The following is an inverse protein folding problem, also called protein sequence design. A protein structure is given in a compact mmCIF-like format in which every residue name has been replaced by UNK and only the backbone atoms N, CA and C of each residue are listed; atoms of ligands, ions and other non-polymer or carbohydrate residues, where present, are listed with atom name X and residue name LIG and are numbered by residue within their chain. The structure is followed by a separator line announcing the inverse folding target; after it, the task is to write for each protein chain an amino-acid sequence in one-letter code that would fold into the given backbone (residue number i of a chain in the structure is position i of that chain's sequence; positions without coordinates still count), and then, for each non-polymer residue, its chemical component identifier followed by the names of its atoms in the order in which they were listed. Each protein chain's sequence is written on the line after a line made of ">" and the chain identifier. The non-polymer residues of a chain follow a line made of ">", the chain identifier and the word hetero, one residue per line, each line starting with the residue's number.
data_IF_871917695007
#
_entry.id   IF_871917695007
#
_cell.length_a   1.000
_cell.length_b   1.000
_cell.length_c   1.000
_cell.angle_alpha   90.00
_cell.angle_beta   90.00
_cell.angle_gamma   90.00
#
_symmetry.space_group_name_H-M   'P 1'
#
loop_
_entity.id
_entity.type
_entity.pdbx_description
1 polymer ?
#
# COMPACT_ATOMS: atom_id res chain seq x y z
N UNK A 1 -45.51 -10.90 17.64
CA UNK A 1 -44.59 -10.72 18.29
C UNK A 1 -43.61 -11.48 17.47
N UNK A 2 -42.93 -9.94 17.09
CA UNK A 2 -41.50 -10.07 16.62
C UNK A 2 -40.02 -10.82 16.98
N UNK A 3 -40.22 -12.07 16.29
CA UNK A 3 -38.28 -12.72 16.48
C UNK A 3 -37.53 -11.99 15.86
N UNK A 4 -37.05 -10.50 16.36
CA UNK A 4 -35.97 -9.99 15.73
C UNK A 4 -34.49 -10.49 15.85
N UNK A 5 -34.38 -11.54 15.03
CA UNK A 5 -32.70 -12.52 15.36
C UNK A 5 -31.68 -10.85 14.52
N UNK A 6 -30.98 -10.46 15.54
CA UNK A 6 -29.69 -9.82 15.49
C UNK A 6 -29.06 -10.77 15.13
N UNK A 7 -28.52 -10.77 13.85
CA UNK A 7 -27.06 -11.39 13.42
C UNK A 7 -26.21 -10.47 13.17
N UNK A 8 -25.64 -10.40 13.99
CA UNK A 8 -23.80 -9.66 13.90
C UNK A 8 -23.16 -10.20 12.98
N UNK A 9 -22.95 -9.94 12.33
CA UNK A 9 -22.50 -10.42 10.59
C UNK A 9 -21.38 -9.77 10.61
N UNK A 10 -19.82 -9.98 10.93
CA UNK A 10 -18.51 -10.00 10.59
C UNK A 10 -17.63 -8.30 10.69
N UNK A 11 -17.33 -8.15 11.37
CA UNK A 11 -16.51 -7.14 11.31
C UNK A 11 -14.98 -7.46 10.61
N UNK A 12 -15.13 -8.39 8.97
CA UNK A 12 -13.92 -8.04 8.83
C UNK A 12 -12.56 -6.82 8.58
N UNK A 13 -11.66 -7.57 8.52
CA UNK A 13 -10.40 -6.76 9.31
C UNK A 13 -10.13 -5.72 8.26
N UNK A 14 -10.73 -4.72 9.03
CA UNK A 14 -10.05 -3.10 8.78
C UNK A 14 -8.68 -2.47 8.43
N UNK A 15 -8.47 -3.70 8.29
CA UNK A 15 -6.68 -3.11 8.22
C UNK A 15 -5.53 -3.76 6.98
N UNK A 16 -6.40 -4.07 6.26
CA UNK A 16 -5.40 -4.48 4.90
C UNK A 16 -5.29 -3.03 3.98
N UNK A 17 -3.79 -2.87 4.75
CA UNK A 17 -3.20 -1.45 3.43
C UNK A 17 -3.33 -2.26 2.63
N UNK A 18 -3.89 -2.14 1.43
CA UNK A 18 -2.83 -2.71 -0.01
C UNK A 18 -1.67 -2.54 0.00
N UNK A 19 -0.60 -3.21 0.21
CA UNK A 19 0.58 -2.76 -0.63
C UNK A 19 1.19 -2.99 -2.00
N UNK A 20 1.21 -2.09 -2.53
CA UNK A 20 1.59 -1.59 -3.62
C UNK A 20 2.78 -3.10 -4.28
N UNK A 21 2.43 -3.27 -5.45
CA UNK A 21 3.07 -4.94 -5.65
C UNK A 21 4.04 -4.40 -6.69
N UNK A 22 5.37 -5.28 -6.74
CA UNK A 22 6.89 -4.42 -7.37
C UNK A 22 6.36 -3.97 -8.84
N UNK A 23 7.15 -2.92 -9.35
CA UNK A 23 7.09 -2.15 -10.07
C UNK A 23 5.40 -1.38 -9.58
N UNK A 24 5.07 -1.58 -9.57
CA UNK A 24 3.34 -0.50 -9.51
C UNK A 24 3.69 0.76 -8.83
N UNK A 25 3.03 1.93 -9.25
CA UNK A 25 3.46 3.22 -8.29
C UNK A 25 2.66 2.84 -6.93
N UNK A 26 3.85 4.20 -5.99
CA UNK A 26 3.82 4.03 -4.63
C UNK A 26 3.75 5.79 -4.36
N UNK A 27 3.56 6.58 -5.23
CA UNK A 27 3.62 8.04 -5.79
C UNK A 27 3.50 8.61 -6.16
N UNK A 28 3.82 9.96 -6.70
CA UNK A 28 3.00 11.38 -7.72
C UNK A 28 2.27 12.59 -7.30
N UNK A 29 2.38 13.85 -7.69
CA UNK A 29 1.16 14.25 -7.88
C UNK A 29 0.36 14.12 -8.43
N UNK A 30 -0.96 14.26 -7.34
CA UNK A 30 -2.33 13.36 -7.23
C UNK A 30 -2.45 12.09 -7.25
N UNK A 31 -1.38 11.26 -6.66
CA UNK A 31 -1.70 9.38 -6.78
C UNK A 31 -2.40 9.82 -5.14
N UNK A 32 -3.52 9.08 -5.39
CA UNK A 32 -4.56 8.38 -4.08
C UNK A 32 -4.39 7.37 -3.58
N UNK A 33 -3.57 6.61 -4.19
CA UNK A 33 -3.34 4.88 -3.69
C UNK A 33 -2.29 4.80 -2.83
N UNK A 34 -2.29 3.44 -2.22
CA UNK A 34 -1.54 2.92 -1.61
C UNK A 34 0.40 3.53 -1.84
N UNK A 35 0.70 4.20 -0.83
CA UNK A 35 2.07 4.73 -0.78
C UNK A 35 3.52 3.56 -0.70
N UNK A 36 2.19 2.34 0.10
CA UNK A 36 3.69 1.57 1.12
C UNK A 36 3.71 0.29 0.37
N UNK A 37 5.21 0.21 -0.45
CA UNK A 37 5.29 -1.19 -1.32
C UNK A 37 5.31 -2.26 -0.39
N UNK A 38 5.49 -3.66 -1.38
CA UNK A 38 5.20 -4.67 -0.38
C UNK A 38 6.65 -4.53 0.09
N UNK A 39 6.49 -5.94 0.80
CA UNK A 39 7.78 -6.26 1.73
C UNK A 39 8.90 -6.49 1.18
N UNK A 40 10.19 -6.01 1.15
CA UNK A 40 11.31 -6.17 0.87
C UNK A 40 11.56 -5.18 -0.58
N UNK A 41 10.04 -4.49 -0.89
CA UNK A 41 10.58 -2.97 -1.79
C UNK A 41 10.21 -1.80 -1.54
N UNK A 42 10.88 -0.60 -1.96
CA UNK A 42 10.92 0.91 -1.43
C UNK A 42 10.11 1.42 -2.39
N UNK A 43 9.86 2.49 -2.31
CA UNK A 43 8.69 3.70 -3.17
C UNK A 43 10.20 4.50 -3.71
N UNK A 44 10.78 4.24 -4.84
CA UNK A 44 11.75 4.87 -5.02
C UNK A 44 10.90 5.83 -5.90
N UNK A 45 11.46 7.09 -6.15
CA UNK A 45 11.11 8.50 -6.94
C UNK A 45 11.40 8.39 -8.09
N UNK A 46 10.40 8.30 -9.52
CA UNK A 46 10.92 8.51 -10.72
C UNK A 46 11.16 9.94 -11.16
N UNK A 47 10.01 10.32 -10.55
CA UNK A 47 9.40 12.07 -11.02
C UNK A 47 8.01 12.19 -10.51
N UNK A 48 7.68 13.80 -10.06
CA UNK A 48 7.04 14.31 -9.50
C UNK A 48 5.48 14.08 -9.74
N UNK A 49 5.67 13.06 -10.89
CA UNK A 49 3.65 12.85 -10.95
C UNK A 49 4.25 10.93 -10.83
N UNK A 50 4.99 10.30 -10.74
CA UNK A 50 5.53 9.30 -10.46
C UNK A 50 6.52 8.64 -9.56
N UNK A 51 5.93 7.95 -8.29
CA UNK A 51 6.97 6.99 -8.28
C UNK A 51 7.03 5.46 -7.87
N UNK A 52 8.18 4.69 -8.33
CA UNK A 52 7.49 3.27 -8.50
C UNK A 52 8.53 2.66 -6.99
N UNK A 53 7.54 1.43 -7.00
CA UNK A 53 7.82 0.47 -6.21
C UNK A 53 8.82 -0.45 -6.62
N UNK A 54 10.42 -0.13 -6.54
CA UNK A 54 11.59 -1.26 -6.74
C UNK A 54 12.10 -1.68 -5.62
N UNK A 55 12.21 -3.28 -6.05
CA UNK A 55 13.10 -4.01 -5.10
C UNK A 55 14.46 -3.33 -3.93
N UNK A 56 14.02 -3.44 -3.07
CA UNK A 56 15.28 -3.24 -2.13
C UNK A 56 16.78 -3.63 -2.49
N UNK A 57 17.13 -3.47 -3.68
CA UNK A 57 18.56 -3.49 -4.29
C UNK A 57 19.40 -3.03 -3.17
N UNK A 58 20.27 -3.30 -2.37
CA UNK A 58 20.93 -2.99 -1.73
C UNK A 58 21.68 -1.28 -2.11
N UNK A 59 21.69 -0.85 -3.18
CA UNK A 59 21.75 0.70 -3.44
C UNK A 59 20.71 1.45 -2.83
N UNK A 60 19.30 0.95 -3.08
CA UNK A 60 18.00 2.36 -3.10
C UNK A 60 17.74 2.16 -1.76
N UNK A 61 17.25 1.16 -0.96
CA UNK A 61 17.33 0.90 0.51
C UNK A 61 18.16 1.99 1.22
N UNK A 62 19.60 2.22 0.95
CA UNK A 62 20.55 2.88 1.26
C UNK A 62 20.68 4.20 1.30
N UNK A 63 19.36 4.92 0.69
CA UNK A 63 19.10 6.43 1.18
C UNK A 63 17.82 6.76 1.82
N UNK A 64 17.76 5.48 2.65
CA UNK A 64 16.77 5.60 3.89
C UNK A 64 17.57 6.05 5.25
N UNK A 65 18.90 6.82 5.33
CA UNK A 65 19.81 7.08 6.38
C UNK A 65 20.26 8.75 5.53
#
# INVERSE_FOLDING_TARGET
>A
MSRSLLALAIVAPLLAQAAVPLYGQCGGLNYTGETTCVSGAVCVYSNEWYSQCEWCKRIVCFQLY
#
